data_IF_959323498981
#
_entry.id   IF_959323498981
#
_cell.length_a   1.000
_cell.length_b   1.000
_cell.length_c   1.000
_cell.angle_alpha   90.00
_cell.angle_beta   90.00
_cell.angle_gamma   90.00
#
_symmetry.space_group_name_H-M   'P 1'
#
loop_
_entity.id
_entity.type
_entity.pdbx_description
1 polymer ?
#
# COMPACT_ATOMS: atom_id res chain seq x y z
N UNK A 1 -37.33 7.47 -1.47
CA UNK A 1 -35.78 6.60 -1.11
C UNK A 1 -34.88 6.59 -2.17
N UNK A 2 -33.92 7.52 -1.97
CA UNK A 2 -32.71 7.70 -2.99
C UNK A 2 -31.85 6.45 -2.49
N UNK A 3 -31.47 5.79 -3.18
CA UNK A 3 -30.62 4.87 -3.00
C UNK A 3 -29.14 5.14 -3.97
N UNK A 4 -27.92 5.75 -3.31
CA UNK A 4 -27.22 6.59 -3.62
C UNK A 4 -25.79 4.87 -3.67
N UNK A 5 -26.03 4.88 -5.28
CA UNK A 5 -24.72 3.74 -5.73
C UNK A 5 -23.48 4.13 -5.63
N UNK A 6 -22.72 4.24 -4.33
CA UNK A 6 -21.70 4.46 -4.52
C UNK A 6 -20.74 4.34 -6.04
N UNK A 7 -20.54 4.70 -6.92
CA UNK A 7 -19.86 4.77 -7.96
C UNK A 7 -18.76 4.32 -7.86
N UNK A 8 -18.39 2.67 -8.35
CA UNK A 8 -17.25 1.85 -8.26
C UNK A 8 -15.92 2.70 -8.93
N UNK A 9 -14.70 2.93 -8.14
CA UNK A 9 -13.69 3.48 -8.46
C UNK A 9 -12.94 2.29 -9.47
N UNK A 10 -12.60 2.50 -10.63
CA UNK A 10 -11.90 2.29 -11.35
C UNK A 10 -10.96 2.15 -11.66
N UNK A 11 -10.08 2.84 -10.63
CA UNK A 11 -8.50 3.38 -10.68
C UNK A 11 -8.26 2.99 -8.88
N UNK A 12 -7.12 2.63 -8.78
CA UNK A 12 -6.19 2.86 -7.37
C UNK A 12 -5.64 3.58 -7.05
N UNK A 13 -5.83 4.91 -7.71
CA UNK A 13 -6.10 6.00 -6.94
C UNK A 13 -6.77 6.52 -5.56
N UNK A 14 -6.43 6.72 -5.23
CA UNK A 14 -7.08 7.15 -3.12
C UNK A 14 -6.46 6.77 -2.21
N UNK A 15 -7.09 6.39 -0.96
CA UNK A 15 -7.04 5.70 0.56
C UNK A 15 -6.99 5.10 0.92
N UNK A 16 -6.39 4.17 1.24
CA UNK A 16 -6.41 2.66 1.38
C UNK A 16 -6.06 1.96 3.04
N UNK A 17 -7.02 1.51 3.55
CA UNK A 17 -6.51 1.23 4.84
C UNK A 17 -5.91 -0.40 4.54
N UNK A 18 -4.43 -0.48 5.52
CA UNK A 18 -4.17 -1.73 5.32
C UNK A 18 -3.95 -2.50 6.97
N UNK A 19 -3.31 -3.66 6.40
CA UNK A 19 -4.01 -4.63 7.91
C UNK A 19 -2.77 -5.63 8.20
N UNK A 20 -2.58 -5.91 9.81
CA UNK A 20 -1.43 -6.77 10.09
C UNK A 20 -2.13 -7.95 9.50
N UNK A 21 -1.36 -9.15 8.94
CA UNK A 21 -1.45 -10.28 8.49
C UNK A 21 -1.84 -11.30 9.23
N UNK A 22 -1.27 -11.12 11.05
CA UNK A 22 -1.23 -12.00 11.86
C UNK A 22 -2.82 -11.84 12.73
N UNK A 23 -2.85 -10.54 12.91
CA UNK A 23 -4.16 -10.04 13.74
C UNK A 23 -5.39 -9.48 13.11
N UNK A 24 -4.86 -8.87 11.69
CA UNK A 24 -6.09 -8.60 10.84
C UNK A 24 -6.58 -7.18 11.58
N UNK A 25 -5.53 -6.71 12.19
CA UNK A 25 -5.95 -5.45 12.46
C UNK A 25 -5.51 -4.08 11.55
N UNK A 26 -6.05 -3.15 11.89
CA UNK A 26 -5.53 -1.72 11.13
C UNK A 26 -4.24 -1.07 11.33
N UNK A 27 -3.55 -1.37 10.11
CA UNK A 27 -2.04 -0.94 10.71
C UNK A 27 -2.09 0.76 10.20
N UNK A 28 -2.32 1.36 9.09
CA UNK A 28 -2.04 2.43 8.72
C UNK A 28 -3.04 2.65 7.43
N UNK A 29 -3.34 3.97 7.30
CA UNK A 29 -4.01 4.57 6.00
C UNK A 29 -2.57 5.04 5.31
N UNK A 30 -2.95 4.41 3.64
CA UNK A 30 -1.79 5.28 2.67
C UNK A 30 -2.65 5.49 1.45
N UNK A 31 -1.96 6.37 0.93
CA UNK A 31 -2.57 7.38 -0.55
C UNK A 31 -1.42 6.75 -1.33
N UNK A 32 -2.60 6.13 -2.93
CA UNK A 32 -1.90 5.75 -3.65
C UNK A 32 -2.51 7.40 -5.23
N UNK A 33 -1.54 7.65 -5.89
CA UNK A 33 -1.53 8.58 -7.15
C UNK A 33 -0.88 8.03 -8.24
N UNK A 34 -1.74 8.64 -9.30
CA UNK A 34 -0.68 8.30 -10.31
C UNK A 34 -0.15 9.84 -10.82
N UNK A 35 1.42 9.05 -11.37
CA UNK A 35 2.38 10.53 -11.89
C UNK A 35 2.69 9.92 -13.29
N UNK A 36 2.01 10.62 -14.20
CA UNK A 36 2.44 10.27 -15.65
C UNK A 36 2.32 9.17 -15.86
N UNK A 37 1.42 8.11 -15.62
CA UNK A 37 1.20 7.33 -15.94
C UNK A 37 1.81 6.09 -14.89
N UNK A 38 2.06 6.46 -13.93
CA UNK A 38 3.07 5.71 -13.02
C UNK A 38 2.15 5.74 -11.32
N UNK A 39 1.89 4.80 -10.75
CA UNK A 39 1.00 4.77 -9.25
C UNK A 39 2.36 4.50 -8.74
N UNK A 40 2.31 5.95 -7.63
CA UNK A 40 3.00 5.97 -6.46
C UNK A 40 2.09 6.07 -4.78
N UNK A 41 2.83 4.97 -4.03
CA UNK A 41 1.97 5.26 -2.50
C UNK A 41 2.74 5.63 -1.25
N UNK A 42 1.87 6.28 -0.55
CA UNK A 42 2.40 6.81 0.50
C UNK A 42 2.05 7.00 1.72
N UNK A 43 2.66 6.39 2.97
CA UNK A 43 1.99 5.82 4.54
C UNK A 43 1.51 7.37 4.89
N UNK A 44 0.25 7.71 4.66
CA UNK A 44 -0.42 8.97 5.10
C UNK A 44 -0.47 8.92 6.64
N UNK A 45 -0.93 7.77 7.20
CA UNK A 45 -1.12 7.65 8.43
C UNK A 45 -0.57 6.32 9.43
N UNK A 46 -0.75 6.37 10.33
CA UNK A 46 0.21 5.16 11.10
C UNK A 46 -1.02 4.90 11.59
N UNK A 47 -2.07 3.57 11.98
CA UNK A 47 -3.08 3.99 13.17
C UNK A 47 -2.65 2.92 14.41
N UNK A 48 -1.52 2.09 14.34
CA UNK A 48 -0.93 1.39 15.19
C UNK A 48 -0.06 1.90 15.96
N UNK A 49 -0.44 2.76 16.68
CA UNK A 49 0.79 3.75 17.58
C UNK A 49 1.19 2.45 18.37
N UNK A 50 2.25 2.77 18.49
CA UNK A 50 2.86 1.96 19.89
C UNK A 50 2.35 2.50 21.34
N UNK A 51 2.47 1.95 21.97
CA UNK A 51 2.32 2.32 23.36
C UNK A 51 2.90 3.69 24.09
N UNK A 52 3.98 4.08 23.42
CA UNK A 52 4.51 5.13 23.88
C UNK A 52 4.57 6.05 22.90
N UNK A 53 3.62 6.21 22.31
CA UNK A 53 3.04 7.16 21.51
C UNK A 53 3.75 7.68 19.96
N UNK A 54 5.43 7.29 20.34
CA UNK A 54 5.99 7.87 19.01
C UNK A 54 5.83 7.16 18.07
N UNK A 55 5.89 7.99 16.95
CA UNK A 55 5.47 7.60 14.93
C UNK A 55 6.90 6.46 14.69
N UNK A 56 6.32 5.36 14.39
CA UNK A 56 7.94 4.87 13.91
C UNK A 56 8.73 5.95 12.73
N UNK A 57 10.09 5.18 13.18
CA UNK A 57 11.25 5.40 12.11
C UNK A 57 11.65 4.49 11.70
N UNK A 58 12.31 4.43 10.05
CA UNK A 58 12.92 3.27 9.66
C UNK A 58 14.01 2.70 9.61
N UNK A 59 14.39 2.30 10.74
CA UNK A 59 15.84 1.99 11.14
C UNK A 59 16.59 1.05 10.30
N UNK A 60 15.56 0.10 9.77
CA UNK A 60 16.38 -0.87 9.27
C UNK A 60 16.77 -0.18 7.66
N UNK A 61 16.30 0.57 6.79
CA UNK A 61 16.20 1.41 5.89
C UNK A 61 17.68 1.50 5.45
N UNK A 62 18.11 1.68 4.58
CA UNK A 62 19.59 2.53 3.95
C UNK A 62 19.34 3.73 3.17
N UNK A 63 20.59 4.49 3.43
CA UNK A 63 21.16 5.50 2.64
C UNK A 63 19.67 7.60 3.14
N UNK A 64 19.06 7.67 2.44
CA UNK A 64 18.09 8.70 2.79
C UNK A 64 17.00 8.00 3.99
N UNK A 65 16.94 7.16 3.37
CA UNK A 65 15.51 6.28 4.51
C UNK A 65 16.21 6.09 5.46
N UNK A 66 16.80 5.65 6.08
CA UNK A 66 17.47 5.28 7.09
C UNK A 66 16.98 6.43 7.92
N UNK A 67 16.69 5.93 9.50
CA UNK A 67 15.50 6.52 10.53
C UNK A 67 15.06 7.96 9.78
N UNK A 68 14.31 7.79 8.66
CA UNK A 68 13.47 9.07 8.45
C UNK A 68 12.12 8.32 8.89
N UNK A 69 11.17 9.32 8.98
CA UNK A 69 9.91 8.69 9.60
C UNK A 69 8.82 7.73 8.52
N UNK A 70 8.55 6.94 8.94
CA UNK A 70 7.43 6.11 8.93
C UNK A 70 6.25 7.39 7.75
N UNK A 71 5.39 7.60 8.23
CA UNK A 71 4.55 8.47 8.31
C UNK A 71 5.04 9.73 7.10
N UNK A 72 4.58 9.48 6.04
CA UNK A 72 4.69 10.34 4.45
C UNK A 72 5.79 9.91 3.62
N UNK A 73 6.74 8.85 4.37
CA UNK A 73 7.44 7.91 3.59
C UNK A 73 6.20 7.55 2.30
N UNK A 74 7.21 7.82 1.06
CA UNK A 74 6.92 7.21 -0.14
C UNK A 74 7.27 5.68 0.22
N UNK A 75 6.89 4.41 0.04
CA UNK A 75 6.94 2.97 0.54
C UNK A 75 6.30 2.63 -1.13
N UNK A 76 5.98 3.23 -1.99
CA UNK A 76 5.33 2.27 -3.21
C UNK A 76 5.57 2.92 -4.63
N UNK A 77 6.17 2.55 -5.69
CA UNK A 77 6.41 3.05 -6.66
C UNK A 77 6.58 1.89 -8.28
N UNK A 78 6.59 2.84 -9.39
CA UNK A 78 6.78 2.10 -10.39
C UNK A 78 5.67 0.77 -10.77
N UNK A 79 4.58 1.37 -10.64
CA UNK A 79 3.49 0.39 -10.73
C UNK A 79 2.90 0.74 -12.34
N UNK A 80 2.51 0.51 -12.94
CA UNK A 80 1.72 0.94 -14.52
C UNK A 80 0.67 -0.19 -15.02
N UNK A 81 -0.08 0.02 -15.80
CA UNK A 81 -1.39 -0.46 -15.78
C UNK A 81 -0.68 -1.44 -16.53
N UNK A 82 -1.67 -2.89 -17.00
CA UNK A 82 -0.98 -3.92 -17.56
C UNK A 82 -2.41 -5.07 -17.53
N UNK A 83 -3.08 -5.30 -18.59
CA UNK A 83 -4.66 -5.31 -18.86
C UNK A 83 -5.28 -5.24 -17.28
N UNK A 84 -6.02 -5.63 -16.84
CA UNK A 84 -6.95 -5.65 -15.38
C UNK A 84 -5.95 -5.43 -13.94
N UNK A 85 -4.78 -5.81 -14.11
CA UNK A 85 -3.67 -5.71 -13.34
C UNK A 85 -3.01 -4.20 -13.25
N UNK A 86 -2.13 -3.75 -12.35
CA UNK A 86 -0.78 -3.00 -12.02
C UNK A 86 0.26 -3.68 -12.01
N UNK A 87 1.48 -3.59 -12.72
CA UNK A 87 2.67 -4.71 -12.21
C UNK A 87 4.11 -3.74 -12.56
N UNK A 88 5.09 -4.39 -12.45
CA UNK A 88 6.20 -3.60 -12.60
C UNK A 88 6.70 -3.27 -11.47
N UNK A 89 6.06 -2.61 -10.42
CA UNK A 89 5.89 -1.49 -9.32
C UNK A 89 6.87 -2.57 -8.05
N UNK A 90 7.24 -1.52 -7.59
CA UNK A 90 7.97 -2.00 -5.55
C UNK A 90 7.22 -1.60 -4.93
N UNK A 91 7.58 -2.09 -3.79
CA UNK A 91 7.67 -1.41 -2.44
C UNK A 91 8.75 -1.46 -1.37
N UNK A 92 9.00 -0.78 -0.59
CA UNK A 92 10.21 -0.89 0.58
C UNK A 92 8.58 -1.11 1.88
N UNK A 93 9.30 -2.05 2.44
CA UNK A 93 8.71 -2.53 4.14
C UNK A 93 9.56 -1.55 5.04
N UNK A 94 8.58 -0.86 5.94
CA UNK A 94 9.94 -0.05 6.80
C UNK A 94 10.19 -0.78 7.68
N UNK A 95 9.63 -2.01 8.07
CA UNK A 95 9.70 -3.02 8.81
C UNK A 95 10.94 -3.70 8.81
N UNK A 96 11.33 -4.06 7.45
CA UNK A 96 12.22 -4.81 7.53
C UNK A 96 13.27 -4.51 6.60
N UNK A 97 12.90 -3.25 6.35
CA UNK A 97 13.75 -2.28 5.20
C UNK A 97 14.25 -2.60 3.62
N UNK A 98 13.16 -3.77 3.41
CA UNK A 98 13.31 -4.64 2.06
C UNK A 98 12.51 -3.85 0.92
N UNK A 99 12.98 -4.07 0.23
CA UNK A 99 12.47 -3.95 -1.19
C UNK A 99 11.50 -5.49 -2.22
N UNK A 100 10.46 -5.11 -2.47
CA UNK A 100 9.72 -6.28 -2.96
C UNK A 100 9.16 -5.78 -4.08
N UNK A 101 9.30 -6.18 -5.44
CA UNK A 101 8.19 -6.18 -6.36
C UNK A 101 6.80 -6.39 -5.87
N UNK A 102 5.97 -5.62 -6.63
CA UNK A 102 4.55 -5.94 -6.25
C UNK A 102 3.70 -5.47 -7.60
N UNK A 103 2.55 -6.47 -7.57
CA UNK A 103 1.54 -6.34 -8.59
C UNK A 103 0.83 -6.18 -7.91
N UNK A 104 -0.75 -5.19 -8.41
CA UNK A 104 -2.17 -4.80 -7.46
C UNK A 104 -3.33 -5.04 -8.43
N UNK A 105 -4.29 -5.33 -7.82
CA UNK A 105 -5.83 -5.49 -8.66
C UNK A 105 -6.76 -4.82 -8.05
N UNK A 106 -7.74 -3.97 -8.19
CA UNK A 106 -9.11 -3.83 -7.99
C UNK A 106 -10.07 -4.80 -7.98
N UNK A 107 -10.51 -5.07 -6.84
CA UNK A 107 -11.34 -6.26 -6.11
C UNK A 107 -12.78 -5.51 -5.74
N UNK A 108 -14.12 -6.04 -5.99
CA UNK A 108 -15.23 -5.85 -5.15
C UNK A 108 -15.99 -4.46 -5.59
N UNK A 109 -15.67 -4.19 -6.97
CA UNK A 109 -16.02 -2.73 -7.79
C UNK A 109 -15.10 -2.01 -7.34
N UNK A 110 -13.97 -1.81 -6.80
CA UNK A 110 -12.84 -1.02 -6.65
C UNK A 110 -12.95 -0.65 -4.72
N UNK A 111 -13.42 -1.65 -4.12
CA UNK A 111 -13.39 -1.48 -2.75
C UNK A 111 -12.55 -2.14 -2.15
N UNK A 112 -11.77 -3.03 -2.47
CA UNK A 112 -10.72 -3.88 -2.62
C UNK A 112 -9.49 -3.35 -3.37
N UNK A 113 -8.43 -3.54 -2.82
CA UNK A 113 -7.25 -3.98 -3.51
C UNK A 113 -6.49 -4.86 -3.07
N UNK A 114 -6.41 -5.90 -4.02
CA UNK A 114 -5.32 -6.98 -3.47
C UNK A 114 -3.84 -6.61 -4.54
N UNK A 115 -2.96 -6.79 -2.95
CA UNK A 115 -1.24 -5.88 -3.08
C UNK A 115 -0.57 -7.39 -2.97
N UNK A 116 0.02 -7.81 -4.41
CA UNK A 116 1.17 -8.83 -3.94
C UNK A 116 2.33 -8.39 -4.04
N UNK A 117 3.26 -8.83 -2.80
CA UNK A 117 4.60 -8.86 -2.72
C UNK A 117 5.10 -9.97 -3.05
N UNK A 118 6.40 -9.47 -3.97
CA UNK A 118 6.93 -10.82 -4.28
C UNK A 118 8.38 -10.93 -4.00
N UNK A 119 9.61 -11.63 -3.82
CA UNK A 119 11.38 -11.72 -4.15
C UNK A 119 11.31 -12.62 -5.36
N UNK A 120 11.57 -12.17 -6.31
CA UNK A 120 12.56 -12.72 -7.75
C UNK A 120 10.58 -13.62 -8.30
N UNK A 121 10.39 -13.96 -8.11
CA UNK A 121 9.16 -14.42 -8.97
C UNK A 121 7.72 -14.51 -8.19
N UNK A 122 6.91 -14.51 -8.93
CA UNK A 122 4.90 -13.96 -8.13
C UNK A 122 4.82 -15.58 -7.01
N UNK A 123 4.91 -16.14 -7.61
CA UNK A 123 4.77 -17.14 -6.77
C UNK A 123 5.31 -17.77 -5.46
N UNK A 124 6.84 -17.02 -4.86
CA UNK A 124 7.05 -17.23 -3.75
C UNK A 124 6.80 -15.67 -3.10
N UNK A 125 5.26 -14.97 -2.61
CA UNK A 125 5.01 -13.69 -2.09
C UNK A 125 4.24 -14.02 -1.47
N UNK A 126 3.52 -12.92 -0.88
CA UNK A 126 2.12 -13.05 -0.10
C UNK A 126 1.32 -11.80 -0.84
N UNK A 127 -0.04 -12.22 -0.53
CA UNK A 127 -1.35 -11.49 -1.13
C UNK A 127 -1.73 -10.63 0.12
N UNK A 128 -1.85 -8.92 0.49
CA UNK A 128 -2.96 -8.45 1.49
C UNK A 128 -4.12 -7.97 0.74
N UNK A 129 -5.30 -8.16 1.02
CA UNK A 129 -6.00 -7.11 0.38
C UNK A 129 -6.46 -5.99 1.34
N UNK A 130 -6.43 -4.64 0.73
CA UNK A 130 -6.58 -3.66 1.52
C UNK A 130 -7.86 -3.08 1.56
N UNK A 131 -8.33 -2.37 2.63
CA UNK A 131 -9.86 -1.42 2.08
C UNK A 131 -9.82 -0.44 1.75
N UNK A 132 -10.81 0.32 0.87
CA UNK A 132 -11.00 1.99 0.88
C UNK A 132 -11.25 2.46 1.53
N UNK A 133 -10.53 3.69 2.14
CA UNK A 133 -11.34 4.53 2.78
C UNK A 133 -12.25 5.49 2.15
N UNK A 134 -13.62 5.28 2.43
CA UNK A 134 -14.35 6.18 2.22
C UNK A 134 -14.39 7.65 2.38
#
# INVERSE_FOLDING_TARGET
MSVHAQAASDTPVGRWTTFDDDTGKATSIVKIRNVEGELRGWIEKILKTPEEGALPTCTLCEGKLKDAPVQGMRFMWGLRKDGDEWTGGEVLDPETGKIYHVKIALEDAGRELEVRGYIGIPLLGRTQTWTRVE
#
